data_IF_979582186946
#
_entry.id   IF_979582186946
#
_cell.length_a   1.000
_cell.length_b   1.000
_cell.length_c   1.000
_cell.angle_alpha   90.00
_cell.angle_beta   90.00
_cell.angle_gamma   90.00
#
_symmetry.space_group_name_H-M   'P 1'
#
loop_
_entity.id
_entity.type
_entity.pdbx_description
1 polymer ?
#
# COMPACT_ATOMS: atom_id res chain seq x y z
N UNK A 1 -15.03 0.16 -13.49
CA UNK A 1 -15.42 -1.10 -12.28
C UNK A 1 -16.39 -0.58 -11.50
N UNK A 2 -17.13 -1.40 -11.12
CA UNK A 2 -18.46 -1.07 -10.34
C UNK A 2 -18.35 -1.85 -9.00
N UNK A 3 -17.28 -1.19 -8.05
CA UNK A 3 -17.35 -1.45 -6.61
C UNK A 3 -15.87 -2.16 -6.61
N UNK A 4 -15.36 -1.52 -6.24
CA UNK A 4 -13.91 -2.29 -5.21
C UNK A 4 -13.70 -3.07 -4.19
N UNK A 5 -13.65 -3.88 -3.60
CA UNK A 5 -13.63 -4.65 -2.46
C UNK A 5 -12.23 -4.06 -1.77
N UNK A 6 -12.14 -4.03 -0.68
CA UNK A 6 -10.68 -3.90 -0.11
C UNK A 6 -9.56 -5.19 -0.50
N UNK A 7 -10.31 -5.92 -0.70
CA UNK A 7 -9.21 -6.81 -1.25
C UNK A 7 -8.82 -6.73 -2.80
N UNK A 8 -9.78 -6.12 -3.75
CA UNK A 8 -9.18 -5.57 -4.94
C UNK A 8 -8.21 -4.51 -4.64
N UNK A 9 -8.45 -3.52 -4.01
CA UNK A 9 -7.43 -2.82 -3.70
C UNK A 9 -6.39 -2.76 -3.47
N UNK A 10 -6.47 -4.16 -2.12
CA UNK A 10 -4.82 -4.40 -1.49
C UNK A 10 -3.66 -5.24 -3.04
N UNK A 11 -4.53 -5.92 -3.91
CA UNK A 11 -4.04 -6.96 -5.04
C UNK A 11 -3.67 -6.10 -5.78
N UNK A 12 -3.94 -4.77 -6.22
CA UNK A 12 -3.69 -3.68 -7.22
C UNK A 12 -2.55 -2.87 -6.26
N UNK A 13 -2.70 -2.56 -5.38
CA UNK A 13 -1.31 -2.07 -5.18
C UNK A 13 -0.22 -3.15 -4.78
N UNK A 14 0.10 -4.24 -4.28
CA UNK A 14 0.82 -4.92 -4.59
C UNK A 14 1.16 -5.85 -5.98
N UNK A 15 0.39 -5.39 -6.59
CA UNK A 15 0.96 -5.62 -8.64
C UNK A 15 1.41 -4.45 -8.98
N UNK A 16 1.51 -3.29 -8.53
CA UNK A 16 1.90 -1.75 -8.79
C UNK A 16 2.91 -1.76 -8.44
N UNK A 17 3.31 -2.02 -7.28
CA UNK A 17 4.88 -1.80 -6.69
C UNK A 17 5.97 -2.48 -7.47
N UNK A 18 6.09 -3.61 -7.76
CA UNK A 18 7.32 -3.85 -8.67
C UNK A 18 6.87 -3.41 -10.16
N UNK A 19 5.78 -2.83 -10.60
CA UNK A 19 5.89 -2.52 -11.87
C UNK A 19 6.09 -1.25 -11.96
N UNK A 20 6.06 -0.01 -10.96
CA UNK A 20 6.83 1.00 -10.86
C UNK A 20 7.83 1.42 -10.37
N UNK A 21 8.63 -0.24 -10.22
CA UNK A 21 10.12 -0.28 -9.98
C UNK A 21 10.72 0.30 -11.62
N UNK A 22 12.08 1.25 -11.11
CA UNK A 22 12.93 1.92 -12.50
C UNK A 22 11.86 1.85 -13.69
N UNK A 23 10.48 2.29 -13.45
CA UNK A 23 9.59 2.99 -14.45
C UNK A 23 10.17 4.85 -14.64
N UNK A 24 9.84 5.46 -13.43
CA UNK A 24 10.04 6.70 -13.72
C UNK A 24 11.61 6.66 -13.58
N UNK A 25 11.79 8.74 -13.66
CA UNK A 25 13.32 8.62 -12.91
C UNK A 25 13.52 8.46 -11.85
N UNK A 26 14.83 8.55 -11.18
CA UNK A 26 15.32 8.15 -9.63
C UNK A 26 14.30 8.94 -9.05
N UNK A 27 14.35 10.29 -8.61
CA UNK A 27 13.91 11.10 -7.94
C UNK A 27 12.27 10.87 -7.63
N UNK A 28 11.71 10.55 -8.97
CA UNK A 28 9.91 10.16 -8.83
C UNK A 28 9.80 8.61 -8.62
N UNK A 29 10.99 7.82 -9.02
CA UNK A 29 10.31 6.52 -8.68
C UNK A 29 10.51 6.15 -7.11
N UNK A 30 11.46 6.70 -6.47
CA UNK A 30 11.80 6.92 -4.95
C UNK A 30 10.20 7.04 -4.39
N UNK A 31 9.99 8.43 -4.97
CA UNK A 31 8.61 8.83 -4.04
C UNK A 31 7.54 8.21 -4.59
N UNK A 32 7.35 7.52 -5.65
CA UNK A 32 6.00 6.77 -6.04
C UNK A 32 6.01 5.51 -5.46
N UNK A 33 7.33 4.89 -5.47
CA UNK A 33 7.68 3.43 -4.74
C UNK A 33 7.21 3.78 -3.07
N UNK A 34 7.46 4.82 -2.59
CA UNK A 34 7.55 4.91 -1.33
C UNK A 34 5.97 4.76 -1.09
N UNK A 35 5.40 5.86 -1.69
CA UNK A 35 3.61 6.01 -1.21
C UNK A 35 3.34 4.86 -2.05
N UNK A 36 3.11 3.76 -2.56
CA UNK A 36 2.66 2.58 -3.04
C UNK A 36 2.98 1.56 -1.96
N UNK A 37 4.01 1.22 -0.97
CA UNK A 37 4.23 1.22 0.02
C UNK A 37 3.98 1.43 1.51
N UNK A 38 3.76 2.65 1.80
CA UNK A 38 2.80 2.94 2.46
C UNK A 38 2.17 2.98 2.65
N UNK A 39 1.08 3.08 1.64
CA UNK A 39 -0.33 2.56 1.49
C UNK A 39 -0.81 1.23 1.46
N UNK A 40 0.11 0.36 0.83
CA UNK A 40 -0.30 -0.75 1.17
C UNK A 40 -0.04 -1.37 2.76
N UNK A 41 1.09 -0.79 3.37
CA UNK A 41 1.36 -0.67 4.88
C UNK A 41 -0.41 -0.42 5.07
N UNK A 42 -0.38 0.40 4.96
CA UNK A 42 -1.58 1.22 6.28
C UNK A 42 -2.50 0.09 5.95
N UNK A 43 -3.00 -0.17 4.61
CA UNK A 43 -4.20 -0.63 4.09
C UNK A 43 -4.21 -2.48 4.46
N UNK A 44 -3.12 -2.88 4.77
CA UNK A 44 -2.71 -4.36 5.75
C UNK A 44 -3.21 -3.88 7.26
N UNK A 45 -2.34 -3.44 7.77
CA UNK A 45 -2.77 -2.37 9.03
C UNK A 45 -4.26 -2.07 9.20
N UNK A 46 -4.64 -1.62 8.75
CA UNK A 46 -6.14 -1.09 8.84
C UNK A 46 -7.22 -2.32 8.77
N UNK A 47 -7.21 -2.91 7.75
CA UNK A 47 -7.81 -4.83 7.12
C UNK A 47 -7.53 -5.72 8.05
N UNK A 48 -6.67 -5.38 9.18
CA UNK A 48 -5.85 -6.49 10.19
C UNK A 48 -6.98 -7.60 10.69
N UNK A 49 -7.56 -8.46 10.65
CA UNK A 49 -8.54 -9.48 11.82
C UNK A 49 -8.50 -9.01 13.23
N UNK A 50 -7.49 -8.87 13.68
CA UNK A 50 -6.41 -8.51 14.55
C UNK A 50 -5.60 -7.86 14.80
N UNK A 51 -6.37 -6.46 15.71
CA UNK A 51 -4.61 -5.46 16.18
C UNK A 51 -4.54 -5.74 17.64
N UNK A 52 -3.31 -4.88 17.67
CA UNK A 52 -2.39 -4.87 18.85
C UNK A 52 -2.15 -3.32 19.21
N UNK A 53 -1.93 -3.04 20.12
CA UNK A 53 -1.35 -1.77 20.60
C UNK A 53 -0.22 -1.21 19.49
N UNK A 54 0.25 -1.87 19.41
CA UNK A 54 1.87 -1.30 18.25
C UNK A 54 0.64 -1.26 16.97
N UNK A 55 0.05 -2.18 16.47
CA UNK A 55 -0.20 -1.90 15.09
C UNK A 55 -1.86 -0.92 15.01
N UNK A 56 -1.95 -0.63 16.04
CA UNK A 56 -2.85 1.16 16.19
C UNK A 56 -1.78 1.85 16.57
N UNK A 57 -1.19 1.85 17.00
CA UNK A 57 -0.11 3.31 17.18
C UNK A 57 0.58 3.39 15.68
N UNK A 58 1.06 2.28 14.85
CA UNK A 58 0.97 2.25 13.29
C UNK A 58 0.25 2.86 12.83
N UNK A 59 -1.16 3.34 12.97
CA UNK A 59 -2.35 4.09 12.10
C UNK A 59 -2.41 5.27 12.62
N UNK A 60 -1.99 5.87 13.88
CA UNK A 60 -1.76 7.13 14.44
C UNK A 60 -0.87 8.82 13.71
#
# INVERSE_FOLDING_TARGET
MKKIAARDFEDLLQCAIPVFEDILPHDHNRKVLKLLYQTAEWHALAKARMHTDSSVALLE
#
